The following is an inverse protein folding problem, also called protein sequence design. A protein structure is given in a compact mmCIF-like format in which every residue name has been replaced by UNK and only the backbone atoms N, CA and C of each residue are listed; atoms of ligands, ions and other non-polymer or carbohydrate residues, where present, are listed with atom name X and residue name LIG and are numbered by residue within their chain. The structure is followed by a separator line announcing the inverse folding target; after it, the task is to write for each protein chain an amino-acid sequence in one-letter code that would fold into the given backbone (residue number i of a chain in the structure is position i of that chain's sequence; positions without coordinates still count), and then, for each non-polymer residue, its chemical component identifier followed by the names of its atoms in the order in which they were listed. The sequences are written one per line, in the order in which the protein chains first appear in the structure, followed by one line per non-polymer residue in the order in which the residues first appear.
data_IF_817142483683
#
_entry.id   IF_817142483683
#
_cell.length_a   1.000
_cell.length_b   1.000
_cell.length_c   1.000
_cell.angle_alpha   90.00
_cell.angle_beta   90.00
_cell.angle_gamma   90.00
#
_symmetry.space_group_name_H-M   'P 1'
#
loop_
_entity.id
_entity.type
_entity.pdbx_description
1 polymer ?
#
# COMPACT_ATOMS: atom_id res chain seq x y z
N UNK A 1 -27.91 70.13 9.21
CA UNK A 1 -28.45 69.20 9.26
C UNK A 1 -27.20 67.87 8.27
N UNK A 2 -26.36 66.98 8.63
CA UNK A 2 -25.82 66.80 7.95
C UNK A 2 -26.21 64.97 7.89
N UNK A 3 -26.96 64.71 6.46
CA UNK A 3 -27.47 63.12 6.16
C UNK A 3 -26.57 62.13 6.20
N UNK A 4 -26.34 61.33 6.61
CA UNK A 4 -25.65 60.22 6.79
C UNK A 4 -25.02 59.54 5.27
N UNK A 5 -23.88 59.16 5.28
CA UNK A 5 -23.39 58.51 4.48
C UNK A 5 -23.52 56.98 4.92
N UNK A 6 -24.29 55.69 4.51
CA UNK A 6 -24.47 54.93 4.30
C UNK A 6 -23.16 54.06 3.42
N UNK A 7 -22.23 53.71 4.01
CA UNK A 7 -21.76 52.92 3.14
C UNK A 7 -21.88 51.19 3.34
N UNK A 8 -22.25 50.18 2.65
CA UNK A 8 -22.51 48.98 2.79
C UNK A 8 -20.78 47.99 2.64
N UNK A 9 -20.60 47.47 3.54
CA UNK A 9 -19.36 46.57 3.39
C UNK A 9 -19.13 45.30 2.76
N UNK A 10 -18.11 45.12 2.28
CA UNK A 10 -17.47 44.45 1.70
C UNK A 10 -17.66 42.68 1.13
N UNK A 11 -17.88 42.53 -0.07
CA UNK A 11 -17.62 40.61 -0.54
C UNK A 11 -17.03 40.28 -0.68
N UNK A 12 -15.33 40.53 -1.22
CA UNK A 12 -14.30 40.50 -2.26
C UNK A 12 -13.08 39.42 -0.58
N UNK A 13 -13.27 38.70 0.35
CA UNK A 13 -12.10 37.87 0.89
C UNK A 13 -12.86 36.85 0.92
N UNK A 14 -14.21 36.62 0.18
CA UNK A 14 -14.44 34.73 0.13
C UNK A 14 -13.50 33.93 -0.74
N UNK A 15 -13.51 34.88 -1.80
CA UNK A 15 -13.02 34.37 -3.44
C UNK A 15 -11.93 33.71 -3.94
N UNK A 16 -10.87 34.34 -2.98
CA UNK A 16 -9.75 33.75 -2.69
C UNK A 16 -8.79 32.92 -1.80
N UNK A 17 -9.69 32.69 -0.72
CA UNK A 17 -9.52 31.31 0.13
C UNK A 17 -9.71 30.47 -0.39
N UNK A 18 -11.47 29.93 -1.40
CA UNK A 18 -11.88 29.02 -2.09
C UNK A 18 -10.82 28.26 -2.98
N UNK A 19 -10.10 30.13 -4.20
CA UNK A 19 -9.42 28.94 -5.02
C UNK A 19 -7.83 28.25 -4.74
N UNK A 20 -7.47 29.22 -3.62
CA UNK A 20 -6.44 28.24 -3.07
C UNK A 20 -6.54 27.14 -2.61
N UNK A 21 -7.57 26.57 -2.02
CA UNK A 21 -8.02 25.20 -1.31
C UNK A 21 -8.16 24.57 -2.77
N UNK A 22 -8.30 24.73 -3.73
CA UNK A 22 -8.82 24.07 -4.92
C UNK A 22 -7.43 23.62 -4.91
N UNK A 23 -6.38 24.76 -5.59
CA UNK A 23 -5.33 24.51 -6.44
C UNK A 23 -4.31 23.29 -5.59
N UNK A 24 -4.30 23.77 -4.08
CA UNK A 24 -3.59 22.53 -2.74
C UNK A 24 -4.28 21.16 -3.36
N UNK A 25 -5.75 21.51 -3.48
CA UNK A 25 -5.91 19.98 -3.49
C UNK A 25 -6.00 19.18 -4.81
N UNK A 26 -5.56 20.45 -6.06
CA UNK A 26 -5.43 19.50 -7.44
C UNK A 26 -3.61 18.70 -7.11
N UNK A 27 -2.86 19.71 -6.72
CA UNK A 27 -1.85 19.36 -6.48
C UNK A 27 -1.48 18.34 -5.24
N UNK A 28 -2.06 18.31 -4.19
CA UNK A 28 -2.22 16.80 -4.09
C UNK A 28 -2.66 15.90 -4.09
N UNK A 29 -3.82 15.69 -5.03
CA UNK A 29 -4.30 14.87 -6.31
C UNK A 29 -2.90 14.27 -6.86
N UNK A 30 -2.68 14.78 -7.86
CA UNK A 30 -1.48 15.03 -8.44
C UNK A 30 -0.43 14.14 -8.01
N UNK A 31 -0.22 14.76 -6.69
CA UNK A 31 1.24 14.09 -5.79
C UNK A 31 1.14 12.19 -5.67
N UNK A 32 -0.18 12.31 -4.78
CA UNK A 32 -1.12 10.84 -4.56
C UNK A 32 -1.24 9.69 -5.56
N UNK A 33 -1.19 10.72 -6.94
CA UNK A 33 -1.84 9.93 -7.97
C UNK A 33 -0.37 9.31 -8.50
N UNK A 34 1.04 9.52 -8.43
CA UNK A 34 2.22 9.53 -9.09
C UNK A 34 3.39 8.48 -7.72
N UNK A 35 2.35 8.63 -6.72
CA UNK A 35 2.92 7.64 -5.68
C UNK A 35 1.98 6.49 -5.21
N UNK A 36 2.09 5.63 -5.54
CA UNK A 36 1.37 4.30 -5.36
C UNK A 36 1.06 4.13 -4.01
N UNK A 37 2.49 3.88 -3.56
CA UNK A 37 3.14 3.28 -2.18
C UNK A 37 2.84 4.46 -1.08
N UNK A 38 1.91 5.71 -1.35
CA UNK A 38 1.61 6.26 -0.34
C UNK A 38 2.09 7.19 0.19
N UNK A 39 1.83 8.56 0.64
CA UNK A 39 3.19 9.65 1.09
C UNK A 39 2.78 9.85 2.52
N UNK A 40 3.47 10.44 3.77
CA UNK A 40 3.33 11.05 4.85
C UNK A 40 2.99 12.47 4.34
N UNK A 41 2.44 12.46 5.81
CA UNK A 41 1.60 14.36 5.35
C UNK A 41 2.93 14.76 5.54
N UNK A 42 3.90 14.97 6.70
CA UNK A 42 5.38 15.59 6.43
C UNK A 42 6.06 16.13 5.01
N UNK A 43 5.48 15.12 4.05
CA UNK A 43 6.32 15.15 3.21
C UNK A 43 5.52 15.62 2.14
N UNK A 44 4.45 15.50 2.16
CA UNK A 44 2.94 15.98 1.19
C UNK A 44 3.56 17.78 1.61
N UNK A 45 3.62 18.50 2.62
CA UNK A 45 4.01 19.42 3.26
C UNK A 45 5.32 19.95 2.78
N UNK A 46 5.97 19.73 2.77
CA UNK A 46 7.41 19.86 1.97
C UNK A 46 7.24 20.39 0.79
N UNK A 47 6.62 18.73 0.11
CA UNK A 47 6.22 18.55 -1.22
C UNK A 47 5.63 20.37 -2.28
N UNK A 48 4.55 20.77 -1.38
CA UNK A 48 3.27 22.17 -1.79
C UNK A 48 3.95 23.10 -0.79
N UNK A 49 5.39 23.19 -0.71
CA UNK A 49 6.04 24.31 -0.01
C UNK A 49 5.18 24.79 1.19
N UNK A 50 4.19 24.11 1.85
CA UNK A 50 3.89 24.75 3.12
C UNK A 50 4.14 24.12 4.44
N UNK A 51 4.32 25.08 5.59
CA UNK A 51 4.90 24.93 6.77
C UNK A 51 4.04 24.20 7.58
N UNK A 52 2.76 24.44 7.46
CA UNK A 52 1.45 23.51 8.29
C UNK A 52 0.82 22.70 7.78
N UNK A 53 1.31 21.04 8.30
CA UNK A 53 1.06 19.93 8.14
C UNK A 53 -0.98 19.97 8.79
N UNK A 54 -1.38 20.89 9.22
CA UNK A 54 -2.46 20.89 9.48
C UNK A 54 -3.42 21.58 8.23
N UNK A 55 -2.90 21.96 7.66
CA UNK A 55 -3.55 22.92 6.14
C UNK A 55 -3.54 21.93 5.35
N UNK A 56 -2.62 20.84 5.09
CA UNK A 56 -2.58 19.90 4.49
C UNK A 56 -3.50 18.48 4.62
N UNK A 57 -3.15 18.15 6.07
CA UNK A 57 -4.58 17.52 6.51
C UNK A 57 -6.55 17.71 6.38
N UNK A 58 -6.31 18.93 6.32
CA UNK A 58 -7.51 19.69 5.94
C UNK A 58 -7.99 19.48 4.66
N UNK A 59 -7.40 19.78 3.46
CA UNK A 59 -7.18 19.68 2.60
C UNK A 59 -7.35 18.47 1.93
N UNK A 60 -6.52 17.42 2.57
CA UNK A 60 -6.86 15.91 2.08
C UNK A 60 -7.65 15.53 2.76
N UNK A 61 -8.71 15.64 3.90
CA UNK A 61 -9.30 15.21 4.32
C UNK A 61 -11.08 16.14 3.14
N UNK A 62 -10.66 17.20 2.96
CA UNK A 62 -12.06 17.95 2.42
C UNK A 62 -11.77 16.89 0.86
N UNK A 63 -10.71 17.00 0.27
CA UNK A 63 -10.32 15.42 -0.89
C UNK A 63 -10.64 14.49 -1.33
N UNK A 64 -10.76 13.86 -0.02
CA UNK A 64 -11.35 13.01 0.32
C UNK A 64 -13.07 12.46 0.53
N UNK A 65 -13.41 13.59 1.05
CA UNK A 65 -15.04 13.73 0.92
C UNK A 65 -15.48 13.85 -0.13
N UNK A 66 -14.70 15.01 -1.31
CA UNK A 66 -14.82 15.33 -2.49
C UNK A 66 -15.14 14.58 -3.16
N UNK A 67 -13.90 12.60 -2.99
CA UNK A 67 -14.35 11.80 -4.13
C UNK A 67 -15.49 10.96 -3.42
N UNK A 68 -16.14 10.92 -2.40
CA UNK A 68 -17.21 10.33 -1.85
C UNK A 68 -18.29 10.90 -2.41
N UNK A 69 -18.22 12.50 -2.44
CA UNK A 69 -19.53 12.79 -3.27
C UNK A 69 -19.86 12.97 -4.58
N UNK A 70 -18.63 12.65 -5.30
CA UNK A 70 -18.69 12.73 -6.68
C UNK A 70 -19.00 10.99 -7.52
N UNK A 71 -18.89 10.07 -6.08
CA UNK A 71 -19.00 8.70 -6.16
C UNK A 71 -17.80 8.26 -7.30
N UNK A 72 -16.59 8.91 -6.89
CA UNK A 72 -15.67 8.47 -7.62
C UNK A 72 -15.20 6.86 -7.87
N UNK A 73 -14.78 6.14 -8.65
CA UNK A 73 -13.73 4.79 -8.89
C UNK A 73 -12.52 4.56 -7.47
N UNK A 74 -12.04 5.82 -7.21
CA UNK A 74 -11.01 5.74 -6.37
C UNK A 74 -11.25 6.45 -5.20
N UNK A 75 -10.53 6.67 -3.92
CA UNK A 75 -10.62 6.55 -3.26
C UNK A 75 -9.57 7.40 -2.18
N UNK A 76 -9.53 8.04 -1.60
CA UNK A 76 -8.03 8.61 -0.57
C UNK A 76 -8.22 7.71 0.83
N UNK A 77 -7.34 6.94 1.22
CA UNK A 77 -7.01 6.11 2.25
C UNK A 77 -6.01 6.99 3.37
N UNK A 78 -6.61 7.24 4.56
CA UNK A 78 -5.80 7.24 5.39
C UNK A 78 -5.28 6.26 6.40
N UNK A 79 -3.76 5.94 6.10
CA UNK A 79 -3.38 4.76 6.96
C UNK A 79 -2.57 5.40 8.45
N UNK A 80 -3.16 6.67 9.05
CA UNK A 80 -2.60 7.23 10.29
C UNK A 80 -1.80 8.23 10.22
N UNK A 81 -0.67 8.04 9.49
CA UNK A 81 0.66 9.12 8.98
C UNK A 81 0.53 9.00 7.41
N UNK A 82 0.50 8.04 7.02
CA UNK A 82 0.58 7.88 5.23
C UNK A 82 -0.92 8.16 4.69
N UNK A 83 -0.46 8.65 3.60
CA UNK A 83 -2.16 9.36 2.76
C UNK A 83 -1.66 8.62 1.25
N UNK A 84 -2.86 7.77 0.51
CA UNK A 84 -2.40 7.32 -1.08
C UNK A 84 -3.80 7.17 -1.60
N UNK A 85 -3.60 6.96 -2.85
CA UNK A 85 -4.77 6.96 -3.50
C UNK A 85 -5.46 5.02 -3.83
N UNK A 86 -6.21 5.10 -3.69
CA UNK A 86 -6.52 3.52 -4.32
C UNK A 86 -7.84 3.13 -4.75
N UNK A 87 -8.29 2.35 -5.70
CA UNK A 87 -9.42 1.86 -6.21
C UNK A 87 -10.33 1.58 -5.13
N UNK A 88 -11.66 2.13 -5.10
CA UNK A 88 -12.78 1.34 -4.52
C UNK A 88 -12.89 -0.13 -4.28
N UNK A 89 -13.04 -1.20 -3.27
CA UNK A 89 -13.24 -2.22 -3.42
C UNK A 89 -14.20 -3.07 -4.27
N UNK A 90 -15.50 -2.28 -4.87
CA UNK A 90 -16.27 -2.15 -5.39
C UNK A 90 -16.37 -2.64 -6.83
N UNK A 91 -14.70 -1.85 -7.25
CA UNK A 91 -14.42 -1.38 -8.40
C UNK A 91 -13.16 -2.66 -9.11
N UNK A 92 -12.59 -3.42 -7.64
CA UNK A 92 -11.29 -4.31 -8.38
C UNK A 92 -11.45 -5.28 -9.14
N UNK A 93 -12.80 -6.05 -9.53
CA UNK A 93 -12.57 -6.95 -10.57
C UNK A 93 -12.20 -6.23 -11.99
N UNK A 94 -13.08 -5.11 -11.82
CA UNK A 94 -13.05 -4.79 -13.71
C UNK A 94 -11.67 -4.60 -13.82
N UNK A 95 -10.80 -3.99 -12.90
CA UNK A 95 -8.94 -3.34 -12.99
C UNK A 95 -8.50 -4.79 -13.11
N UNK A 96 -8.73 -5.89 -12.19
CA UNK A 96 -7.81 -6.81 -12.67
C UNK A 96 -8.07 -7.71 -13.57
N UNK A 97 -9.49 -7.68 -14.15
CA UNK A 97 -9.52 -8.09 -15.86
C UNK A 97 -9.05 -7.23 -17.05
N UNK A 98 -9.01 -5.57 -16.93
CA UNK A 98 -8.06 -4.50 -17.29
C UNK A 98 -6.85 -5.06 -17.62
N UNK A 99 -5.91 -4.68 -15.79
CA UNK A 99 -5.04 -4.91 -16.04
C UNK A 99 -4.25 -6.07 -15.71
N UNK A 100 -2.98 -7.24 -16.61
CA UNK A 100 -2.22 -7.91 -16.67
C UNK A 100 -1.44 -7.37 -14.78
N UNK A 101 -1.83 -9.12 -14.41
CA UNK A 101 -1.45 -9.02 -12.92
C UNK A 101 0.35 -9.09 -13.21
N UNK A 102 0.97 -8.44 -12.50
CA UNK A 102 2.42 -8.33 -12.37
C UNK A 102 3.16 -9.26 -11.53
N UNK A 103 2.28 -10.31 -11.37
CA UNK A 103 2.94 -11.86 -10.89
C UNK A 103 2.12 -13.00 -11.64
N UNK A 104 2.75 -13.88 -12.44
CA UNK A 104 2.17 -15.30 -12.09
C UNK A 104 1.47 -15.86 -10.85
N UNK A 105 0.46 -16.35 -10.45
CA UNK A 105 -0.25 -16.83 -9.79
C UNK A 105 0.95 -18.22 -9.17
N UNK A 106 1.64 -18.74 -9.91
CA UNK A 106 2.47 -20.04 -9.73
C UNK A 106 3.94 -19.22 -8.75
N UNK A 107 4.36 -17.42 -9.10
CA UNK A 107 5.16 -16.81 -8.41
C UNK A 107 4.49 -15.98 -7.14
N UNK A 108 3.14 -15.88 -7.18
CA UNK A 108 2.57 -15.73 -5.81
C UNK A 108 2.02 -16.57 -4.90
N UNK A 109 2.13 -17.76 -5.24
CA UNK A 109 1.64 -19.05 -4.35
C UNK A 109 3.21 -18.84 -3.56
N UNK A 110 4.47 -19.00 -4.20
CA UNK A 110 5.59 -19.31 -3.77
C UNK A 110 5.81 -17.92 -2.79
N UNK A 111 5.78 -16.94 -3.47
CA UNK A 111 5.70 -15.54 -2.36
C UNK A 111 4.99 -16.04 -1.07
N UNK A 112 3.76 -16.36 -1.07
CA UNK A 112 2.48 -16.75 -0.25
C UNK A 112 3.15 -17.53 0.91
N UNK A 113 3.17 -18.81 0.59
CA UNK A 113 4.36 -19.89 1.19
C UNK A 113 5.51 -19.29 2.08
N UNK A 114 5.95 -18.62 1.37
CA UNK A 114 7.47 -17.73 2.23
C UNK A 114 6.98 -16.55 3.15
N UNK A 115 5.95 -15.96 2.87
CA UNK A 115 5.42 -14.95 3.87
C UNK A 115 4.89 -15.42 5.04
N UNK A 116 3.39 -16.62 4.62
CA UNK A 116 2.93 -17.35 5.36
C UNK A 116 4.22 -18.20 6.91
N UNK A 117 4.81 -18.73 6.61
CA UNK A 117 5.93 -19.28 7.47
C UNK A 117 6.64 -17.86 7.86
N UNK A 118 6.91 -16.79 7.75
CA UNK A 118 7.11 -16.03 8.20
C UNK A 118 9.36 -15.35 7.78
N UNK A 119 8.95 -16.53 6.52
CA UNK A 119 10.70 -16.81 6.20
C UNK A 119 11.28 -18.47 6.44
N UNK A 120 11.74 -18.98 5.28
CA UNK A 120 12.06 -20.12 4.96
C UNK A 120 13.43 -20.49 4.58
N UNK A 121 14.36 -21.76 5.01
CA UNK A 121 15.18 -22.06 3.78
C UNK A 121 14.75 -22.15 2.30
N UNK A 122 15.24 -21.72 1.42
CA UNK A 122 14.93 -21.89 0.21
C UNK A 122 15.08 -23.61 -0.58
N UNK A 123 15.61 -24.47 0.20
CA UNK A 123 15.50 -25.87 -0.27
C UNK A 123 14.15 -26.45 0.80
N UNK A 124 13.46 -25.60 1.59
CA UNK A 124 12.19 -26.07 2.01
C UNK A 124 11.23 -25.27 0.95
N UNK A 125 11.13 -24.36 0.71
CA UNK A 125 10.28 -23.95 -0.76
C UNK A 125 10.07 -24.81 -1.85
N UNK A 126 11.45 -24.89 -2.35
CA UNK A 126 11.43 -26.07 -3.63
C UNK A 126 10.62 -27.07 -3.32
N UNK A 127 11.17 -27.96 -1.95
CA UNK A 127 10.75 -28.74 -1.43
C UNK A 127 8.85 -28.82 -1.63
N UNK A 128 8.53 -28.29 -1.05
CA UNK A 128 7.53 -27.98 -0.93
C UNK A 128 6.68 -27.77 -2.21
N UNK A 129 6.70 -26.68 -2.62
CA UNK A 129 6.04 -26.12 -4.19
C UNK A 129 6.33 -26.54 -5.42
N UNK A 130 7.86 -26.89 -5.94
CA UNK A 130 8.46 -27.46 -6.57
C UNK A 130 9.29 -27.01 -7.40
N UNK A 131 10.51 -27.76 -7.95
CA UNK A 131 11.76 -27.22 -9.18
C UNK A 131 11.49 -25.66 -9.44
N UNK A 132 10.20 -25.96 -10.39
CA UNK A 132 9.93 -23.78 -10.67
C UNK A 132 10.27 -23.11 -9.69
N UNK A 133 10.30 -23.40 -8.32
CA UNK A 133 10.27 -22.20 -7.34
C UNK A 133 11.60 -21.88 -7.94
N UNK A 134 12.57 -22.86 -7.66
CA UNK A 134 14.08 -21.54 -8.21
C UNK A 134 14.07 -20.35 -8.67
N UNK A 135 13.15 -20.78 -10.14
CA UNK A 135 13.26 -19.62 -10.63
C UNK A 135 11.72 -18.28 -10.44
N UNK A 136 11.32 -18.88 -9.55
CA UNK A 136 9.91 -17.57 -8.62
C UNK A 136 10.51 -16.90 -7.80
N UNK A 137 11.20 -17.67 -6.51
CA UNK A 137 12.46 -17.31 -5.65
C UNK A 137 13.61 -16.23 -6.31
N UNK A 138 13.90 -16.20 -7.61
CA UNK A 138 14.75 -15.72 -8.02
C UNK A 138 14.51 -13.63 -8.79
N UNK A 139 13.28 -14.33 -9.18
CA UNK A 139 11.94 -12.94 -9.62
C UNK A 139 11.69 -12.11 -8.70
N UNK A 140 11.22 -12.74 -7.35
CA UNK A 140 10.77 -12.40 -6.50
C UNK A 140 12.12 -11.78 -5.31
N UNK A 141 13.23 -11.82 -5.52
CA UNK A 141 14.64 -11.31 -5.15
C UNK A 141 14.47 -9.96 -5.86
N UNK A 142 14.51 -9.98 -7.18
CA UNK A 142 14.79 -9.21 -8.20
C UNK A 142 14.25 -7.93 -8.32
N UNK A 143 12.38 -8.26 -7.83
CA UNK A 143 11.71 -7.41 -7.78
C UNK A 143 11.05 -6.77 -6.34
N UNK A 144 12.48 -7.44 -5.35
CA UNK A 144 12.34 -6.60 -3.68
C UNK A 144 11.34 -6.59 -2.89
N UNK A 145 10.80 -8.42 -2.81
CA UNK A 145 9.36 -8.61 -2.44
C UNK A 145 10.10 -10.08 -1.16
N UNK A 146 11.52 -10.14 -1.59
CA UNK A 146 11.89 -11.21 -0.62
C UNK A 146 13.30 -10.66 -0.66
N UNK A 147 14.05 -10.72 0.27
CA UNK A 147 15.33 -11.04 0.97
C UNK A 147 16.19 -12.22 0.98
N UNK A 148 17.44 -12.52 0.23
CA UNK A 148 18.16 -13.72 0.77
C UNK A 148 19.10 -13.81 1.87
N UNK A 149 19.22 -14.26 2.46
CA UNK A 149 20.82 -14.26 3.54
C UNK A 149 21.25 -15.68 3.42
N UNK A 150 22.72 -15.84 4.07
CA UNK A 150 23.41 -17.39 3.62
C UNK A 150 22.91 -18.26 5.05
N UNK A 151 22.49 -19.65 4.80
CA UNK A 151 21.82 -20.30 5.55
C UNK A 151 22.40 -21.36 5.60
N UNK A 152 23.49 -22.17 6.26
CA UNK A 152 24.90 -23.17 5.70
C UNK A 152 24.31 -23.46 4.04
N UNK A 153 24.58 -24.67 3.95
CA UNK A 153 24.20 -24.77 2.07
C UNK A 153 23.23 -24.20 1.60
N UNK A 154 22.17 -23.49 1.92
CA UNK A 154 20.83 -23.08 1.19
C UNK A 154 20.96 -21.43 1.82
N UNK A 155 19.93 -20.78 0.90
CA UNK A 155 19.64 -19.27 1.31
C UNK A 155 18.59 -19.89 2.76
N UNK A 156 18.90 -18.71 3.34
CA UNK A 156 17.51 -18.20 4.05
C UNK A 156 16.66 -16.70 3.09
N UNK A 157 14.89 -17.25 3.07
CA UNK A 157 14.15 -16.55 2.49
C UNK A 157 13.29 -15.82 3.48
N UNK A 158 13.25 -14.35 3.39
CA UNK A 158 12.44 -13.24 4.13
C UNK A 158 11.79 -12.54 3.38
N UNK A 159 10.25 -12.22 3.38
CA UNK A 159 9.50 -11.12 2.94
C UNK A 159 9.96 -9.76 3.41
N UNK A 160 10.08 -8.62 2.92
CA UNK A 160 10.68 -7.36 2.88
C UNK A 160 9.54 -6.43 3.15
N UNK A 161 10.26 -5.41 3.76
CA UNK A 161 9.49 -3.80 4.27
C UNK A 161 8.23 -3.70 2.84
N UNK A 162 8.87 -3.85 1.50
CA UNK A 162 7.85 -3.75 0.43
C UNK A 162 6.94 -4.64 0.16
N UNK A 163 6.52 -6.00 0.88
CA UNK A 163 5.95 -7.19 0.86
C UNK A 163 4.54 -6.43 1.42
N UNK A 164 5.26 -6.35 2.63
CA UNK A 164 4.12 -5.61 3.62
C UNK A 164 3.58 -4.50 3.30
N UNK A 165 4.04 -3.10 2.64
CA UNK A 165 3.49 -1.70 2.21
C UNK A 165 2.75 -2.34 1.01
N UNK A 166 3.22 -3.19 -0.20
CA UNK A 166 2.59 -3.56 -1.19
C UNK A 166 1.05 -4.73 -0.63
N UNK A 167 1.40 -5.25 0.23
CA UNK A 167 -0.33 -5.96 0.14
C UNK A 167 -1.18 -5.47 2.08
N UNK A 168 -0.47 -4.22 2.40
CA UNK A 168 -1.17 -3.73 3.04
C UNK A 168 -1.31 -4.37 4.36
N UNK A 169 -0.10 -4.52 4.55
CA UNK A 169 0.00 -5.54 5.98
C UNK A 169 0.93 -5.28 6.71
N UNK A 170 1.12 -5.41 8.08
CA UNK A 170 2.15 -4.92 9.12
C UNK A 170 3.03 -5.66 9.04
N UNK A 171 4.00 -4.81 9.44
CA UNK A 171 5.25 -5.46 9.29
C UNK A 171 5.34 -7.17 10.41
N UNK A 172 5.96 -8.22 9.92
CA UNK A 172 5.90 -9.49 10.91
C UNK A 172 4.14 -9.85 11.01
N UNK A 173 2.98 -9.54 10.77
CA UNK A 173 1.75 -10.06 10.25
C UNK A 173 1.98 -11.28 9.54
N UNK A 174 1.82 -12.68 9.62
CA UNK A 174 1.71 -13.53 8.90
C UNK A 174 0.37 -13.97 8.35
N UNK A 175 0.21 -14.38 7.03
CA UNK A 175 -0.61 -14.76 6.34
C UNK A 175 -1.97 -15.83 7.27
N UNK A 176 -3.26 -15.44 7.26
CA UNK A 176 -4.02 -16.29 7.35
C UNK A 176 -3.44 -17.71 6.82
N UNK A 177 -3.60 -18.87 7.98
CA UNK A 177 -2.83 -20.27 7.08
C UNK A 177 -3.97 -20.89 6.07
N UNK A 178 -3.42 -20.30 4.75
CA UNK A 178 -4.58 -21.21 3.74
C UNK A 178 -4.36 -22.60 4.49
N UNK A 179 -5.25 -23.61 4.03
CA UNK A 179 -5.33 -24.91 4.56
C UNK A 179 -4.54 -25.69 3.03
N UNK A 180 -4.24 -25.22 2.23
CA UNK A 180 -3.55 -25.83 1.31
C UNK A 180 -2.09 -26.30 2.08
N UNK A 181 -1.50 -25.30 2.35
CA UNK A 181 -0.54 -24.96 2.60
C UNK A 181 0.08 -25.69 3.81
N UNK A 182 -1.01 -25.89 4.38
CA UNK A 182 -0.92 -26.98 6.01
C UNK A 182 -0.92 -28.45 5.85
N UNK A 183 -1.32 -28.65 4.73
CA UNK A 183 -1.79 -30.15 3.98
C UNK A 183 -0.27 -31.08 3.33
N UNK A 184 -0.03 -29.52 2.01
CA UNK A 184 1.48 -30.08 1.53
C UNK A 184 2.48 -29.76 2.53
N UNK A 185 2.65 -29.29 3.80
CA UNK A 185 3.45 -29.21 4.75
C UNK A 185 4.05 -30.64 5.91
N UNK A 186 2.38 -31.01 5.80
CA UNK A 186 2.52 -32.15 7.11
C UNK A 186 2.49 -33.43 6.57
N UNK A 187 2.31 -33.50 4.93
CA UNK A 187 3.16 -34.77 3.74
C UNK A 187 4.51 -35.03 3.91
N UNK A 188 5.46 -33.99 4.19
CA UNK A 188 7.12 -34.23 4.01
C UNK A 188 7.73 -34.78 5.37
N UNK A 189 8.26 -35.80 5.29
CA UNK A 189 8.96 -36.04 6.24
C UNK A 189 9.82 -34.63 6.35
N UNK A 190 10.73 -34.71 7.54
CA UNK A 190 11.95 -34.05 8.08
C UNK A 190 11.50 -32.28 7.96
N UNK A 191 10.07 -31.80 7.61
CA UNK A 191 10.50 -30.07 7.86
C UNK A 191 10.33 -29.93 9.64
N UNK A 192 12.08 -29.36 9.22
CA UNK A 192 12.30 -29.24 11.19
C UNK A 192 10.69 -27.99 11.72
N UNK A 193 10.22 -28.23 12.32
CA UNK A 193 9.18 -27.53 13.12
C UNK A 193 9.84 -26.86 13.97
N UNK A 194 10.37 -25.35 13.43
CA UNK A 194 10.10 -23.76 14.14
C UNK A 194 8.69 -23.78 14.04
N UNK A 195 8.25 -23.80 15.07
CA UNK A 195 7.28 -23.69 16.51
C UNK A 195 5.95 -23.86 15.35
N UNK A 196 5.31 -24.75 15.94
CA UNK A 196 3.92 -24.56 16.70
C UNK A 196 3.94 -24.92 17.56
N UNK A 197 3.97 -22.92 18.24
CA UNK A 197 3.74 -22.47 19.73
C UNK A 197 2.91 -21.80 19.42
N UNK A 198 1.21 -21.87 20.30
CA UNK A 198 0.11 -21.32 20.91
C UNK A 198 0.17 -20.16 20.57
#
# INVERSE_FOLDING_TARGET
MVKTKSQPKQPEKSASKIQVNSDLKAKLEAILFCMPEGVSIQVLAHKVNLGFTSTVKNALQDLQQDYVKREAGLQLLDAGDIWKLRIKDEHTTIVKEAAEPEFDRAVLETLAYIAWRGGSRQCDVVRVRSNKSYTHIKTLIEKGYVESSKSGLSKWLQPTKKFYEYFDMKQGEKLKTPQAFVEAAAELPGVIDINYSE
#
